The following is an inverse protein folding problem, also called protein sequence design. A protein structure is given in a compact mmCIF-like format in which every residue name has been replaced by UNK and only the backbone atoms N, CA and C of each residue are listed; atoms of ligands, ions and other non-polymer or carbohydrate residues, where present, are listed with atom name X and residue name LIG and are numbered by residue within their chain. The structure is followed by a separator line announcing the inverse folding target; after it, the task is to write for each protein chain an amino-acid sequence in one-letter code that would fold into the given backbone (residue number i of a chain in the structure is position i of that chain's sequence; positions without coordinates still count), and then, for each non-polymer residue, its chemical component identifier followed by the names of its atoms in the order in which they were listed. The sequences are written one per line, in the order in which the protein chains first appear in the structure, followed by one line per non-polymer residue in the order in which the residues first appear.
data_IF_878287422142
#
_entry.id   IF_878287422142
#
_cell.length_a   1.000
_cell.length_b   1.000
_cell.length_c   1.000
_cell.angle_alpha   90.00
_cell.angle_beta   90.00
_cell.angle_gamma   90.00
#
_symmetry.space_group_name_H-M   'P 1'
#
loop_
_entity.id
_entity.type
_entity.pdbx_description
1 polymer ?
#
# COMPACT_ATOMS: atom_id res chain seq x y z
N UNK A 1 1.38 2.13 20.87
CA UNK A 1 2.49 1.41 20.64
C UNK A 1 3.45 1.87 19.48
N UNK A 2 4.99 2.40 20.08
CA UNK A 2 6.17 2.82 18.94
C UNK A 2 6.41 1.80 18.16
N UNK A 3 5.99 1.37 16.49
CA UNK A 3 6.49 0.63 15.69
C UNK A 3 7.61 0.53 15.76
N UNK A 4 7.84 -0.88 15.76
CA UNK A 4 9.50 -1.29 15.53
C UNK A 4 10.30 -1.02 14.72
N UNK A 5 11.61 -0.65 14.81
CA UNK A 5 12.09 0.10 13.75
C UNK A 5 12.33 -0.52 12.84
N UNK A 6 12.96 -2.02 12.72
CA UNK A 6 12.30 -2.68 11.50
C UNK A 6 11.67 -2.86 10.43
N UNK A 7 10.21 -2.44 10.76
CA UNK A 7 8.90 -2.56 10.47
C UNK A 7 8.66 -0.94 9.79
N UNK A 8 9.32 -0.07 10.20
CA UNK A 8 9.28 1.63 10.34
C UNK A 8 9.42 1.71 8.63
N UNK A 9 9.86 1.16 7.81
CA UNK A 9 10.21 1.44 5.88
C UNK A 9 8.99 1.07 5.39
N UNK A 10 8.13 0.28 5.86
CA UNK A 10 6.72 -0.44 5.95
C UNK A 10 5.60 0.73 5.81
N UNK A 11 6.19 0.92 6.99
CA UNK A 11 4.81 1.99 7.53
C UNK A 11 5.39 3.50 7.11
N UNK A 12 6.43 3.76 6.47
CA UNK A 12 6.85 4.90 5.82
C UNK A 12 6.02 5.05 4.41
N UNK A 13 6.02 3.45 3.23
CA UNK A 13 4.99 3.75 2.26
C UNK A 13 3.69 3.79 2.29
N UNK A 14 3.41 3.05 3.72
CA UNK A 14 1.84 3.61 4.16
C UNK A 14 1.86 4.57 3.98
N UNK A 15 2.41 5.70 4.10
CA UNK A 15 2.52 7.10 4.44
C UNK A 15 2.47 7.69 2.76
N UNK A 16 2.65 7.17 2.02
CA UNK A 16 2.52 7.34 0.53
C UNK A 16 1.06 6.48 0.36
N UNK A 17 0.82 5.44 0.15
CA UNK A 17 -0.06 5.09 0.28
C UNK A 17 -1.65 5.86 0.60
N UNK A 18 -1.56 6.50 1.88
CA UNK A 18 -2.55 7.70 2.05
C UNK A 18 -2.48 8.62 1.46
N UNK A 19 -1.86 8.85 1.46
CA UNK A 19 -1.22 10.18 0.09
C UNK A 19 -1.72 10.02 -0.99
N UNK A 20 -1.77 9.02 -1.75
CA UNK A 20 -2.42 8.45 -2.97
C UNK A 20 -4.11 7.77 -2.39
N UNK A 21 -4.32 7.62 -1.29
CA UNK A 21 -5.72 7.66 -1.48
C UNK A 21 -6.23 9.47 -0.88
N UNK A 22 -5.94 10.28 -0.85
CA UNK A 22 -6.08 11.28 -0.42
C UNK A 22 -5.89 12.24 -1.60
N UNK A 23 -5.33 12.33 -2.87
CA UNK A 23 -4.94 12.78 -4.01
C UNK A 23 -6.11 12.37 -4.65
N UNK A 24 -6.49 10.85 -4.84
CA UNK A 24 -7.38 10.07 -5.66
C UNK A 24 -8.94 11.00 -5.10
N UNK A 25 -9.23 11.40 -3.61
CA UNK A 25 -10.44 12.03 -3.39
C UNK A 25 -10.46 13.59 -3.40
N UNK A 26 -9.25 13.79 -3.95
CA UNK A 26 -9.15 15.24 -4.03
C UNK A 26 -9.66 15.70 -5.29
N UNK A 27 -9.14 14.89 -6.26
CA UNK A 27 -9.83 15.04 -7.73
C UNK A 27 -10.95 14.53 -7.95
N UNK A 28 -11.60 13.53 -7.50
CA UNK A 28 -13.41 13.40 -7.36
C UNK A 28 -13.68 14.63 -6.76
N UNK A 29 -13.26 15.22 -5.73
CA UNK A 29 -14.17 16.45 -5.29
C UNK A 29 -14.57 17.30 -6.02
N UNK A 30 -13.16 17.58 -6.55
CA UNK A 30 -12.97 18.38 -8.10
C UNK A 30 -13.43 18.57 -9.00
N UNK A 31 -14.23 17.47 -8.84
CA UNK A 31 -14.54 16.78 -10.54
C UNK A 31 -13.77 16.88 -11.82
N UNK A 32 -12.06 16.47 -11.52
CA UNK A 32 -11.22 16.30 -12.23
C UNK A 32 -11.40 15.23 -12.99
N UNK A 33 -11.38 15.06 -14.51
CA UNK A 33 -11.51 13.82 -15.51
C UNK A 33 -10.69 12.72 -14.97
N UNK A 34 -11.81 12.01 -14.95
CA UNK A 34 -11.72 10.43 -14.58
C UNK A 34 -10.12 9.57 -14.85
N UNK A 35 -9.76 10.16 -16.09
CA UNK A 35 -8.51 9.37 -17.01
C UNK A 35 -7.20 10.28 -16.55
N UNK A 36 -7.51 11.48 -16.03
CA UNK A 36 -6.83 12.13 -15.07
C UNK A 36 -5.94 11.20 -13.68
N UNK A 37 -6.91 11.35 -12.75
CA UNK A 37 -7.30 10.86 -11.85
C UNK A 37 -6.40 9.32 -12.12
N UNK A 38 -6.82 8.93 -13.12
CA UNK A 38 -6.55 7.04 -13.28
C UNK A 38 -4.97 6.69 -13.71
N UNK A 39 -4.62 8.25 -14.45
CA UNK A 39 -3.53 8.25 -14.90
C UNK A 39 -2.21 7.64 -13.77
N UNK A 40 -2.46 9.06 -12.66
CA UNK A 40 -2.13 8.85 -11.31
C UNK A 40 -2.05 7.42 -10.51
N UNK A 41 -3.00 6.89 -10.49
CA UNK A 41 -3.10 5.91 -9.66
C UNK A 41 -2.58 4.47 -10.37
N UNK A 42 -2.19 4.54 -12.54
CA UNK A 42 -1.50 3.79 -12.51
C UNK A 42 0.39 3.71 -12.35
N UNK A 43 0.44 5.30 -12.52
CA UNK A 43 1.72 5.45 -12.05
C UNK A 43 2.22 5.26 -10.46
N UNK A 44 1.42 5.52 -9.62
CA UNK A 44 2.19 5.61 -8.46
C UNK A 44 1.71 3.44 -8.05
N UNK A 45 0.95 2.77 -8.76
CA UNK A 45 1.15 1.59 -8.82
C UNK A 45 2.42 0.73 -9.05
N UNK A 46 2.86 1.66 -10.75
CA UNK A 46 4.17 0.81 -11.08
C UNK A 46 5.40 1.37 -10.23
N UNK A 47 5.28 2.74 -10.18
CA UNK A 47 6.71 2.86 -9.28
C UNK A 47 6.94 3.01 -7.76
N UNK A 48 5.58 2.42 -7.01
CA UNK A 48 5.58 2.42 -5.40
C UNK A 48 4.70 0.94 -5.20
N UNK A 49 3.52 1.22 -5.74
CA UNK A 49 2.27 -0.14 -4.85
C UNK A 49 3.03 -1.15 -5.36
N UNK A 50 3.34 -1.57 -6.42
CA UNK A 50 3.65 -3.06 -6.80
C UNK A 50 5.09 -3.98 -6.10
N UNK A 51 6.19 -2.70 -5.86
CA UNK A 51 7.26 -2.96 -5.44
C UNK A 51 6.59 -3.09 -3.82
N UNK A 52 6.11 -2.48 -2.83
CA UNK A 52 5.82 -2.85 -1.95
C UNK A 52 5.11 -3.64 -1.10
N UNK A 53 4.03 -4.42 -2.01
CA UNK A 53 3.34 -5.74 -2.33
C UNK A 53 4.85 -6.62 -2.37
N UNK A 54 4.76 -6.79 -3.60
CA UNK A 54 5.93 -7.79 -3.42
C UNK A 54 6.98 -7.92 -2.11
N UNK A 55 7.87 -7.02 -1.46
CA UNK A 55 8.44 -6.81 -0.50
C UNK A 55 7.99 -7.33 0.64
N UNK A 56 6.75 -7.14 0.98
CA UNK A 56 5.66 -7.68 1.90
C UNK A 56 5.84 -8.87 1.60
N UNK A 57 5.70 -9.79 0.74
CA UNK A 57 5.06 -11.10 0.30
C UNK A 57 6.64 -11.51 0.07
N UNK A 58 7.72 -11.47 0.01
CA UNK A 58 9.04 -11.80 0.07
C UNK A 58 9.26 -11.94 0.80
N UNK A 59 9.64 -10.79 2.04
CA UNK A 59 10.02 -10.47 3.20
C UNK A 59 9.43 -10.78 4.63
N UNK A 60 8.13 -10.65 4.36
CA UNK A 60 7.47 -10.75 5.66
C UNK A 60 7.51 -12.14 5.95
N UNK A 61 7.34 -12.88 7.60
CA UNK A 61 7.18 -13.99 7.82
C UNK A 61 5.92 -14.63 7.17
N UNK A 62 5.67 -16.36 7.47
CA UNK A 62 4.60 -16.35 7.12
C UNK A 62 3.70 -16.43 8.72
N UNK A 63 2.18 -15.64 7.53
CA UNK A 63 1.32 -15.34 9.53
C UNK A 63 0.70 -16.44 9.63
N UNK A 64 0.87 -16.79 11.04
CA UNK A 64 0.38 -18.03 11.81
C UNK A 64 -1.58 -17.79 11.72
N UNK A 65 -1.90 -16.97 12.07
CA UNK A 65 -3.74 -16.54 12.53
C UNK A 65 -3.91 -16.96 10.68
N UNK A 66 -4.39 -17.61 10.52
CA UNK A 66 -5.06 -17.59 8.83
C UNK A 66 -6.76 -17.20 8.99
N UNK A 67 -7.16 -16.65 9.37
CA UNK A 67 -7.79 -15.09 9.19
C UNK A 67 -6.89 -14.38 8.81
N UNK A 68 -6.09 -14.06 8.99
CA UNK A 68 -5.31 -12.43 9.09
C UNK A 68 -4.42 -12.56 8.11
N UNK A 69 -3.91 -14.18 7.38
CA UNK A 69 -3.93 -14.39 6.51
C UNK A 69 -4.27 -14.56 5.06
N UNK A 70 -5.65 -14.99 5.19
CA UNK A 70 -6.52 -15.01 3.99
C UNK A 70 -6.83 -13.48 3.78
N UNK A 71 -7.01 -12.64 4.59
CA UNK A 71 -7.45 -11.63 4.65
C UNK A 71 -6.32 -10.63 3.89
N UNK A 72 -4.97 -10.73 4.46
CA UNK A 72 -4.11 -9.95 3.49
C UNK A 72 -4.16 -10.82 2.05
N UNK A 73 -3.95 -11.83 1.98
CA UNK A 73 -3.89 -12.27 0.39
C UNK A 73 -5.48 -11.75 -0.41
N UNK A 74 -6.32 -11.88 0.55
CA UNK A 74 -7.63 -11.28 -0.72
C UNK A 74 -7.69 -9.58 -0.87
N UNK A 75 -7.13 -8.69 0.39
CA UNK A 75 -6.99 -7.82 -0.12
C UNK A 75 -5.90 -7.17 -1.18
N UNK A 76 -4.67 -8.04 -0.95
CA UNK A 76 -3.73 -7.88 -2.13
C UNK A 76 -4.25 -8.41 -3.67
N UNK A 77 -4.98 -9.12 -3.68
CA UNK A 77 -5.46 -9.89 -4.72
C UNK A 77 -6.46 -8.89 -5.33
N UNK A 78 -7.75 -8.48 -4.20
CA UNK A 78 -8.65 -7.39 -4.73
C UNK A 78 -7.98 -5.93 -5.64
N UNK A 79 -6.77 -5.71 -4.83
CA UNK A 79 -5.91 -4.14 -5.19
C UNK A 79 -5.65 -4.89 -6.70
N UNK A 80 -4.75 -5.85 -6.86
CA UNK A 80 -4.69 -6.41 -8.26
C UNK A 80 -5.74 -6.43 -9.08
N UNK A 81 -6.61 -6.40 -8.83
CA UNK A 81 -7.85 -6.86 -9.87
C UNK A 81 -8.34 -5.21 -10.27
N UNK A 82 -8.49 -4.53 -9.09
CA UNK A 82 -8.97 -2.73 -9.50
C UNK A 82 -8.20 -2.58 -10.20
N UNK A 83 -6.78 -2.57 -10.18
CA UNK A 83 -5.47 -1.95 -10.84
C UNK A 83 -5.94 -2.26 -12.06
N UNK A 84 -6.41 -3.85 -12.04
CA UNK A 84 -6.28 -4.35 -13.86
C UNK A 84 -7.42 -3.62 -14.58
N UNK A 85 -8.64 -3.44 -13.59
CA UNK A 85 -10.11 -2.60 -14.19
C UNK A 85 -9.89 -1.33 -14.42
N UNK A 86 -8.80 -0.40 -13.84
CA UNK A 86 -8.40 1.07 -13.82
C UNK A 86 -7.74 1.06 -15.55
N UNK A 87 -7.01 -0.05 -15.33
CA UNK A 87 -6.12 0.25 -16.44
C UNK A 87 -6.49 0.00 -17.89
N UNK A 88 -8.04 -0.53 -17.77
CA UNK A 88 -8.76 -0.72 -19.21
C UNK A 88 -9.53 0.66 -19.17
N UNK A 89 -9.98 0.97 -18.21
CA UNK A 89 -11.00 2.40 -18.22
C UNK A 89 -11.53 2.77 -16.74
N UNK A 90 -11.34 3.79 -16.44
CA UNK A 90 -11.72 4.81 -14.98
C UNK A 90 -13.08 5.32 -14.96
N UNK A 91 -14.37 5.05 -14.05
CA UNK A 91 -15.10 6.34 -13.72
C UNK A 91 -14.48 6.68 -12.08
N UNK A 92 -15.39 7.19 -11.31
CA UNK A 92 -14.66 7.85 -9.63
C UNK A 92 -15.61 6.56 -9.21
N UNK A 93 -15.98 6.07 -9.25
CA UNK A 93 -16.49 4.47 -8.56
C UNK A 93 -15.70 4.05 -8.46
N UNK A 94 -15.13 3.28 -9.68
CA UNK A 94 -13.90 2.34 -9.58
C UNK A 94 -12.30 3.01 -9.11
N UNK A 95 -12.18 4.31 -8.56
CA UNK A 95 -11.02 4.96 -8.33
C UNK A 95 -11.66 5.00 -6.87
N UNK A 96 -12.69 5.43 -6.42
CA UNK A 96 -12.78 5.32 -4.56
C UNK A 96 -13.53 3.94 -4.20
N UNK A 97 -13.88 2.97 -4.96
CA UNK A 97 -13.31 1.53 -4.90
C UNK A 97 -11.60 0.70 -4.51
N UNK A 98 -10.61 1.75 -5.22
CA UNK A 98 -9.67 1.47 -5.30
C UNK A 98 -8.65 1.99 -3.82
N UNK A 99 -9.37 3.48 -3.96
CA UNK A 99 -8.50 3.99 -2.67
C UNK A 99 -9.80 3.84 -1.44
N UNK A 100 -10.18 2.96 -1.40
CA UNK A 100 -10.88 2.78 -0.29
C UNK A 100 -10.02 1.56 -0.18
N UNK A 101 -10.29 0.42 -0.73
CA UNK A 101 -9.69 -1.02 -0.45
C UNK A 101 -8.13 -0.64 -0.19
N UNK A 102 -7.36 0.16 -1.28
CA UNK A 102 -6.03 0.63 -0.57
C UNK A 102 -5.97 0.91 1.45
N UNK A 103 -6.77 2.34 1.60
CA UNK A 103 -6.41 2.67 3.16
C UNK A 103 -7.22 1.67 3.45
N UNK A 104 -8.02 0.50 3.43
CA UNK A 104 -8.35 -0.38 4.10
C UNK A 104 -7.27 -1.06 4.65
N UNK A 105 -6.41 -1.73 3.86
CA UNK A 105 -5.56 -3.19 3.27
C UNK A 105 -4.32 -2.44 4.52
N UNK A 106 -3.96 -0.94 4.23
CA UNK A 106 -2.74 0.22 5.40
C UNK A 106 -3.54 0.00 6.21
N UNK A 107 -4.72 -0.01 6.98
CA UNK A 107 -4.98 0.68 8.12
C UNK A 107 -5.24 -0.94 8.96
N UNK A 108 -5.66 -2.46 8.11
CA UNK A 108 -5.03 -3.88 8.56
C UNK A 108 -3.95 -4.06 9.11
N UNK A 109 -2.73 -3.32 8.16
CA UNK A 109 -1.20 -3.94 8.48
C UNK A 109 -0.99 -3.28 10.05
N UNK A 110 -0.84 -2.02 9.50
CA UNK A 110 -0.59 -1.42 10.76
C UNK A 110 -1.34 -1.13 12.02
N UNK A 111 -2.72 -1.86 12.44
CA UNK A 111 -3.55 -2.06 13.31
C UNK A 111 -3.32 -3.53 13.96
N UNK A 112 -3.28 -4.37 12.98
CA UNK A 112 -3.38 -5.96 13.60
C UNK A 112 -1.76 -6.57 12.69
N UNK A 113 -1.98 -6.50 11.57
CA UNK A 113 -0.81 -7.55 10.81
C UNK A 113 0.88 -7.05 11.71
N UNK A 114 1.03 -5.96 11.98
CA UNK A 114 2.67 -5.75 12.24
C UNK A 114 2.64 -5.74 13.66
N UNK A 115 1.19 -5.12 14.88
CA UNK A 115 1.14 -5.46 16.01
C UNK A 115 1.72 -6.94 16.49
N UNK A 116 0.65 -7.85 15.40
CA UNK A 116 1.02 -9.15 15.40
C UNK A 116 2.39 -10.44 15.45
N UNK A 117 2.99 -9.52 14.27
CA UNK A 117 4.56 -9.37 14.09
C UNK A 117 5.17 -9.18 15.03
N UNK A 118 4.80 -7.89 16.11
CA UNK A 118 5.86 -7.33 16.70
C UNK A 118 5.74 -8.24 18.16
N UNK A 119 4.51 -8.76 18.44
CA UNK A 119 4.38 -9.46 19.44
C UNK A 119 4.68 -11.03 19.65
N UNK A 120 4.31 -11.68 18.38
CA UNK A 120 4.73 -13.20 17.97
C UNK A 120 6.47 -13.38 17.07
N UNK A 121 7.23 -12.39 16.97
CA UNK A 121 8.58 -12.37 16.86
C UNK A 121 9.27 -12.22 17.50
N UNK A 122 10.71 -12.83 17.49
CA UNK A 122 11.88 -12.62 18.24
C UNK A 122 12.45 -11.39 17.40
N UNK A 123 13.03 -10.72 18.49
CA UNK A 123 13.94 -9.91 18.16
C UNK A 123 15.21 -9.48 16.72
N UNK A 124 15.77 -11.14 16.40
CA UNK A 124 16.53 -11.63 15.60
C UNK A 124 15.93 -11.67 14.60
N UNK A 125 14.54 -12.01 14.49
CA UNK A 125 13.11 -12.10 13.42
C UNK A 125 13.05 -10.55 12.96
N UNK A 126 13.07 -9.97 13.76
CA UNK A 126 12.31 -8.55 13.10
C UNK A 126 13.58 -7.87 12.49
N UNK A 127 14.83 -7.70 13.15
CA UNK A 127 15.88 -7.64 12.43
C UNK A 127 16.44 -8.39 11.03
N UNK A 128 15.95 -9.42 11.22
CA UNK A 128 16.66 -10.43 9.69
C UNK A 128 15.31 -9.67 8.50
N UNK A 129 14.34 -9.05 8.75
CA UNK A 129 12.81 -8.26 8.00
C UNK A 129 13.73 -7.17 7.54
N UNK A 130 14.58 -6.39 8.52
CA UNK A 130 14.93 -4.77 8.65
C UNK A 130 16.50 -4.74 7.68
N UNK A 131 17.08 -6.00 7.39
CA UNK A 131 18.28 -6.01 6.98
C UNK A 131 17.85 -6.04 5.87
N UNK A 132 17.12 -7.36 5.35
CA UNK A 132 16.93 -7.55 3.99
C UNK A 132 15.34 -6.19 3.17
N UNK A 133 15.46 -5.52 4.11
CA UNK A 133 14.49 -4.36 3.61
C UNK A 133 15.39 -3.65 3.20
N UNK A 134 16.39 -3.15 4.12
CA UNK A 134 17.28 -1.93 4.26
C UNK A 134 18.51 -2.09 2.83
N UNK A 135 17.84 -3.27 1.85
CA UNK A 135 19.25 -3.97 0.88
C UNK A 135 18.38 -3.47 -0.58
N UNK A 136 17.06 -3.69 -0.09
CA UNK A 136 16.02 -4.07 -1.80
C UNK A 136 14.97 -2.50 -1.24
N UNK A 137 14.63 -2.06 -0.37
CA UNK A 137 13.69 -0.66 -0.33
C UNK A 137 14.69 0.73 -0.80
N UNK A 138 13.86 1.12 -1.83
CA UNK A 138 14.89 2.30 -2.04
C UNK A 138 13.25 3.31 -1.92
N UNK A 139 13.70 4.78 -1.07
CA UNK A 139 12.85 5.72 -0.82
C UNK A 139 12.31 6.31 -2.30
N UNK A 140 10.99 6.17 -2.58
CA UNK A 140 10.43 6.85 -3.82
C UNK A 140 9.94 8.24 -3.57
N UNK A 141 10.22 9.19 -4.33
CA UNK A 141 9.65 10.67 -4.54
C UNK A 141 8.45 10.43 -5.55
N UNK A 142 7.74 10.85 -5.16
CA UNK A 142 6.30 11.42 -5.63
C UNK A 142 6.65 12.44 -7.02
N UNK A 143 7.10 12.09 -7.39
CA UNK A 143 7.82 13.29 -8.93
C UNK A 143 6.52 13.21 -10.03
N UNK A 144 5.06 12.78 -9.90
CA UNK A 144 3.96 12.75 -10.80
C UNK A 144 3.70 14.30 -11.04
N UNK A 145 3.53 14.54 -12.45
CA UNK A 145 3.59 16.14 -13.11
C UNK A 145 2.75 16.92 -12.66
N UNK A 146 1.39 16.14 -13.08
CA UNK A 146 -0.09 16.33 -12.97
C UNK A 146 -0.74 16.69 -11.56
N UNK A 147 -0.66 18.27 -10.87
CA UNK A 147 -1.15 18.30 -9.67
C UNK A 147 -2.29 17.88 -9.64
N UNK A 148 -3.61 17.34 -10.06
CA UNK A 148 -4.86 17.82 -10.13
C UNK A 148 -5.62 17.81 -8.67
N UNK A 149 -5.20 17.31 -7.75
CA UNK A 149 -5.54 17.17 -6.64
C UNK A 149 -5.51 18.69 -5.89
N UNK A 150 -4.78 19.85 -6.29
CA UNK A 150 -4.67 21.17 -5.92
C UNK A 150 -5.72 22.09 -6.32
#
# INVERSE_FOLDING_TARGET
MKRNENLIPFSRDHHYGLLCVWKIRQGIRKNVESDRIRAYVLYFWKEHLEEHFKLEDDLLPEIQNSEMKNMMDAEHAEIRELINKISASADYDLLEKFAKSLQQHIRFEERKLFPEYEDSLSEEQLEGIGRQLAQQHHPHEDAYPDEFWL
#
